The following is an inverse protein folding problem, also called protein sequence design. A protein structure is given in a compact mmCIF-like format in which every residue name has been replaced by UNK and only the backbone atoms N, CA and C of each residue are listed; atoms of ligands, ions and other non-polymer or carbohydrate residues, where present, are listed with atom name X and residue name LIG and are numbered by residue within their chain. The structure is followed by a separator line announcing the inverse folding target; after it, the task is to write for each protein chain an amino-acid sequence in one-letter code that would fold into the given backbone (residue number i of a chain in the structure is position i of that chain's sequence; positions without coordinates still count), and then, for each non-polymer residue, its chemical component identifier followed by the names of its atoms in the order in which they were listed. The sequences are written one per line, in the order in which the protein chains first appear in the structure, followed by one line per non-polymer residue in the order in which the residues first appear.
data_IF_958862056616
#
_entry.id   IF_958862056616
#
_cell.length_a   1.000
_cell.length_b   1.000
_cell.length_c   1.000
_cell.angle_alpha   90.00
_cell.angle_beta   90.00
_cell.angle_gamma   90.00
#
_symmetry.space_group_name_H-M   'P 1'
#
loop_
_entity.id
_entity.type
_entity.pdbx_description
1 polymer ?
#
# COMPACT_ATOMS: atom_id res chain seq x y z
N UNK A 1 50.04 -21.11 68.65
CA UNK A 1 49.47 -20.06 67.59
C UNK A 1 49.65 -21.02 66.69
N UNK A 2 47.54 -21.47 66.28
CA UNK A 2 47.45 -21.85 64.55
C UNK A 2 46.33 -21.11 64.41
N UNK A 3 46.95 -20.75 63.18
CA UNK A 3 45.93 -20.00 62.54
C UNK A 3 44.75 -21.13 61.80
N UNK A 4 43.61 -21.45 61.75
CA UNK A 4 42.36 -21.73 61.38
C UNK A 4 42.29 -20.84 59.72
N UNK A 5 42.67 -21.53 58.53
CA UNK A 5 42.27 -20.72 57.63
C UNK A 5 40.42 -21.23 57.12
N UNK A 6 39.58 -19.93 57.56
CA UNK A 6 38.38 -20.55 56.98
C UNK A 6 38.29 -20.27 55.40
N UNK A 7 38.07 -20.97 54.47
CA UNK A 7 37.92 -20.85 52.95
C UNK A 7 36.05 -20.67 52.77
N UNK A 8 35.95 -18.96 52.78
CA UNK A 8 33.85 -18.94 52.51
C UNK A 8 34.20 -19.26 50.33
N UNK A 9 33.07 -20.16 50.12
CA UNK A 9 32.47 -20.62 49.22
C UNK A 9 32.11 -19.28 48.71
N UNK A 10 32.58 -18.53 47.84
CA UNK A 10 31.61 -17.90 46.28
C UNK A 10 30.84 -18.51 46.02
N UNK A 11 29.55 -17.66 46.25
CA UNK A 11 28.42 -18.47 45.37
C UNK A 11 28.37 -18.17 44.20
N UNK A 12 28.12 -19.17 43.35
CA UNK A 12 27.76 -19.77 41.83
C UNK A 12 26.51 -19.25 41.77
N UNK A 13 26.33 -18.08 40.90
CA UNK A 13 24.69 -17.12 40.69
C UNK A 13 24.74 -17.93 39.47
N UNK A 14 23.72 -19.12 39.91
CA UNK A 14 23.26 -19.65 38.42
C UNK A 14 22.25 -19.02 38.10
N UNK A 15 22.23 -18.00 37.58
CA UNK A 15 21.08 -17.16 37.13
C UNK A 15 21.08 -17.02 35.42
N UNK A 16 20.17 -17.54 34.77
CA UNK A 16 20.54 -17.34 33.31
C UNK A 16 20.55 -16.15 33.07
N UNK A 17 21.54 -15.93 32.19
CA UNK A 17 21.65 -14.22 31.40
C UNK A 17 20.57 -13.89 30.52
N UNK A 18 19.97 -12.62 31.47
CA UNK A 18 18.58 -12.02 31.09
C UNK A 18 19.08 -11.49 29.99
N UNK A 19 18.31 -11.40 28.55
CA UNK A 19 18.34 -11.34 27.33
C UNK A 19 18.74 -9.71 27.45
N UNK A 20 19.78 -9.07 26.77
CA UNK A 20 19.53 -7.57 26.72
C UNK A 20 19.11 -7.12 25.33
N UNK A 21 18.46 -7.97 24.71
CA UNK A 21 17.91 -7.65 23.50
C UNK A 21 16.52 -7.20 23.68
N UNK A 22 15.72 -6.00 23.88
CA UNK A 22 14.70 -5.62 23.68
C UNK A 22 13.93 -6.30 22.54
N UNK A 23 12.57 -7.12 22.77
CA UNK A 23 11.59 -7.15 21.97
C UNK A 23 10.66 -6.36 21.15
N UNK A 24 11.56 -5.28 20.27
CA UNK A 24 10.68 -4.36 19.72
C UNK A 24 9.53 -5.28 19.07
N UNK A 25 8.47 -4.17 18.78
CA UNK A 25 7.14 -4.45 18.53
C UNK A 25 7.22 -4.06 17.12
N UNK A 26 6.02 -4.81 16.32
CA UNK A 26 5.98 -5.00 15.19
C UNK A 26 5.46 -3.62 14.68
N UNK A 27 6.21 -3.15 13.54
CA UNK A 27 6.25 -1.89 13.09
C UNK A 27 5.53 -2.21 11.38
N UNK A 28 4.68 -1.80 10.72
CA UNK A 28 3.15 -1.50 11.85
C UNK A 28 2.58 -2.20 12.57
N UNK A 29 2.00 -1.86 13.55
CA UNK A 29 0.94 -2.18 14.26
C UNK A 29 0.40 -3.27 13.55
N UNK A 30 -0.32 -5.02 14.28
CA UNK A 30 -1.47 -5.33 14.19
C UNK A 30 -2.97 -4.27 14.04
N UNK A 31 -3.73 -4.54 12.87
CA UNK A 31 -4.59 -3.38 13.29
C UNK A 31 -5.84 -4.30 14.05
N UNK A 32 -7.22 -4.25 13.53
CA UNK A 32 -8.58 -4.22 13.78
C UNK A 32 -8.65 -5.95 13.42
N UNK A 33 -9.70 -6.97 14.21
CA UNK A 33 -10.00 -7.91 13.54
C UNK A 33 -10.75 -7.77 12.63
N UNK A 34 -10.56 -8.50 11.07
CA UNK A 34 -11.52 -8.60 10.04
C UNK A 34 -12.60 -9.79 10.38
N UNK A 35 -13.85 -9.93 9.88
CA UNK A 35 -14.86 -10.50 9.86
C UNK A 35 -14.49 -11.55 8.62
N UNK A 36 -14.29 -13.00 9.04
CA UNK A 36 -14.07 -13.83 7.61
C UNK A 36 -14.51 -13.35 6.69
N UNK A 37 -15.61 -13.18 6.35
CA UNK A 37 -16.55 -13.18 5.43
C UNK A 37 -15.79 -11.92 4.46
N UNK A 38 -16.31 -10.69 5.52
CA UNK A 38 -15.49 -9.31 4.70
C UNK A 38 -14.15 -9.57 4.38
N UNK A 39 -13.21 -10.65 4.51
CA UNK A 39 -11.86 -10.79 4.68
C UNK A 39 -11.97 -11.87 3.00
N UNK A 40 -12.47 -12.65 3.17
CA UNK A 40 -12.66 -13.34 2.34
C UNK A 40 -13.35 -12.50 0.51
N UNK A 41 -14.41 -11.71 0.94
CA UNK A 41 -15.13 -10.66 -0.16
C UNK A 41 -13.56 -9.98 -0.90
N UNK A 42 -13.27 -8.90 0.01
CA UNK A 42 -12.12 -8.27 -0.16
C UNK A 42 -11.05 -8.96 -1.02
N UNK A 43 -10.67 -10.09 -0.52
CA UNK A 43 -9.45 -10.82 -1.37
C UNK A 43 -10.22 -11.53 -2.43
N UNK A 44 -11.33 -11.95 -2.49
CA UNK A 44 -11.68 -12.02 -4.00
C UNK A 44 -11.60 -11.19 -4.83
N UNK A 45 -12.49 -10.10 -4.51
CA UNK A 45 -12.55 -8.61 -5.48
C UNK A 45 -10.88 -8.23 -5.94
N UNK A 46 -9.86 -8.33 -4.88
CA UNK A 46 -8.23 -7.85 -4.98
C UNK A 46 -7.93 -8.98 -5.49
N UNK A 47 -8.26 -10.37 -5.92
CA UNK A 47 -7.15 -10.99 -6.48
C UNK A 47 -8.14 -11.37 -8.00
N UNK A 48 -9.40 -11.01 -8.62
CA UNK A 48 -9.86 -10.53 -9.74
C UNK A 48 -9.16 -8.89 -10.34
N UNK A 49 -9.42 -7.67 -9.34
CA UNK A 49 -8.57 -6.77 -10.06
C UNK A 49 -6.94 -7.32 -10.39
N UNK A 50 -6.18 -7.81 -9.61
CA UNK A 50 -4.81 -8.69 -9.72
C UNK A 50 -4.63 -9.06 -11.67
N UNK A 51 -5.79 -10.18 -11.45
CA UNK A 51 -5.98 -10.84 -12.81
C UNK A 51 -5.85 -10.03 -13.62
N UNK A 52 -7.04 -8.91 -13.84
CA UNK A 52 -7.15 -7.81 -14.81
C UNK A 52 -6.05 -6.86 -15.12
N UNK A 53 -5.21 -6.61 -14.05
CA UNK A 53 -4.20 -5.69 -14.64
C UNK A 53 -2.96 -6.64 -15.10
N UNK A 54 -2.87 -7.88 -14.78
CA UNK A 54 -2.16 -8.84 -15.65
C UNK A 54 -2.20 -8.97 -17.12
N UNK A 55 -3.54 -9.04 -17.05
CA UNK A 55 -3.89 -9.11 -18.63
C UNK A 55 -3.90 -7.70 -19.54
N UNK A 56 -4.33 -6.81 -18.61
CA UNK A 56 -3.93 -5.73 -19.27
C UNK A 56 -2.62 -5.22 -19.95
N UNK A 57 -1.84 -5.52 -18.60
CA UNK A 57 0.23 -5.56 -18.93
C UNK A 57 0.28 -6.26 -19.74
N UNK A 58 -0.15 -7.46 -19.95
CA UNK A 58 0.12 -8.20 -21.59
C UNK A 58 -0.33 -7.72 -22.75
N UNK A 59 -1.76 -7.20 -22.53
CA UNK A 59 -2.58 -6.78 -24.00
C UNK A 59 -1.56 -5.47 -24.37
N UNK A 60 -1.31 -4.63 -23.47
CA UNK A 60 -0.33 -3.10 -23.94
C UNK A 60 1.06 -3.29 -23.77
N UNK A 61 1.65 -4.79 -24.10
CA UNK A 61 3.25 -4.27 -23.76
C UNK A 61 3.58 -4.07 -24.59
N UNK A 62 3.39 -4.16 -26.07
CA UNK A 62 3.70 -3.26 -27.32
C UNK A 62 2.96 -1.88 -27.47
N UNK A 63 2.33 -1.59 -26.05
CA UNK A 63 1.97 -0.07 -26.67
C UNK A 63 1.98 0.65 -25.43
N UNK A 64 3.14 1.24 -25.40
CA UNK A 64 3.65 2.25 -24.51
C UNK A 64 2.66 3.70 -24.06
N UNK A 65 2.30 4.05 -24.93
CA UNK A 65 0.97 5.33 -24.68
C UNK A 65 0.12 4.80 -23.60
N UNK A 66 -0.61 3.14 -23.76
CA UNK A 66 -1.64 3.05 -22.60
C UNK A 66 -1.08 2.35 -21.45
N UNK A 67 0.09 1.47 -21.73
CA UNK A 67 0.80 1.04 -20.47
C UNK A 67 1.44 1.33 -19.67
N UNK A 68 1.62 2.68 -20.24
CA UNK A 68 2.42 3.78 -18.67
C UNK A 68 0.81 4.66 -17.85
N UNK A 69 -0.04 4.23 -18.13
CA UNK A 69 -1.46 4.09 -17.54
C UNK A 69 -1.69 2.86 -16.20
N UNK A 70 -1.12 1.60 -16.85
CA UNK A 70 -1.08 1.00 -15.61
C UNK A 70 -0.79 0.74 -14.44
N UNK A 71 0.04 1.75 -14.08
CA UNK A 71 0.39 2.33 -12.86
C UNK A 71 -0.73 2.72 -11.72
N UNK A 72 -1.71 3.39 -12.30
CA UNK A 72 -2.67 4.33 -11.74
C UNK A 72 -4.17 3.33 -11.54
N UNK A 73 -4.03 2.22 -12.22
CA UNK A 73 -4.45 0.73 -11.07
C UNK A 73 -3.96 0.33 -10.11
N UNK A 74 -2.64 -0.02 -10.64
CA UNK A 74 -1.89 -1.13 -9.90
C UNK A 74 -1.91 -0.82 -8.26
N UNK A 75 -1.89 0.82 -8.04
CA UNK A 75 -2.26 1.53 -6.60
C UNK A 75 -3.21 1.00 -5.71
N UNK A 76 -4.29 1.10 -6.62
CA UNK A 76 -5.69 0.45 -5.70
C UNK A 76 -5.72 -1.27 -5.37
N UNK A 77 -5.25 -2.10 -6.23
CA UNK A 77 -4.96 -3.45 -5.75
C UNK A 77 -3.71 -3.44 -4.71
N UNK A 78 -3.01 -2.45 -4.96
CA UNK A 78 -1.64 -2.58 -3.86
C UNK A 78 -2.31 -2.20 -2.57
N UNK A 79 -3.39 -1.01 -2.55
CA UNK A 79 -3.51 -0.67 -1.34
C UNK A 79 -4.29 -1.91 -0.43
N UNK A 80 -4.89 -2.26 -1.21
CA UNK A 80 -5.50 -3.50 -0.17
C UNK A 80 -5.17 -4.43 -0.52
N UNK A 81 -4.30 -4.93 -1.26
CA UNK A 81 -3.66 -6.15 -0.83
C UNK A 81 -2.56 -6.34 0.53
N UNK A 82 -2.15 -4.88 0.34
CA UNK A 82 -1.30 -5.12 1.26
C UNK A 82 -1.80 -4.80 2.89
N UNK A 83 -2.73 -4.05 3.15
CA UNK A 83 -3.86 -3.97 3.73
C UNK A 83 -4.52 -5.53 4.49
N UNK A 84 -4.80 -6.58 3.75
CA UNK A 84 -5.20 -7.38 3.97
C UNK A 84 -3.87 -8.46 4.29
N UNK A 85 -2.81 -8.66 3.51
CA UNK A 85 -2.04 -9.63 3.66
C UNK A 85 -0.40 -9.27 5.01
N UNK A 86 -0.95 -7.33 5.37
CA UNK A 86 -0.04 -7.56 6.24
C UNK A 86 -1.05 -6.98 7.87
N UNK A 87 -2.36 -7.38 7.09
CA UNK A 87 -3.41 -6.56 8.62
C UNK A 87 -3.18 -5.54 9.05
N UNK A 88 -3.37 -4.85 8.56
CA UNK A 88 -3.34 -3.32 8.48
C UNK A 88 -4.52 -2.75 8.31
N UNK A 89 -5.56 -2.92 8.72
CA UNK A 89 -6.94 -2.17 8.67
C UNK A 89 -6.93 -1.90 9.83
N UNK A 90 -6.76 -0.13 10.46
CA UNK A 90 -7.25 -0.27 11.69
C UNK A 90 -8.23 0.48 12.33
N UNK A 91 -9.21 1.18 11.08
CA UNK A 91 -10.59 1.00 11.61
C UNK A 91 -11.55 0.73 10.75
N UNK A 92 -12.75 0.08 11.21
CA UNK A 92 -14.02 -0.27 10.49
C UNK A 92 -14.65 -0.01 9.17
N UNK A 93 -14.18 1.65 9.42
CA UNK A 93 -14.53 2.65 7.81
C UNK A 93 -13.33 2.40 6.98
N UNK A 94 -12.50 1.88 7.22
CA UNK A 94 -11.00 1.37 6.10
C UNK A 94 -11.65 0.28 5.18
N UNK A 95 -12.44 -0.36 6.11
CA UNK A 95 -13.09 -1.78 4.85
C UNK A 95 -13.87 -1.33 4.34
N UNK A 96 -14.65 -0.28 4.35
CA UNK A 96 -15.83 0.79 3.12
C UNK A 96 -14.39 0.98 2.15
N UNK A 97 -13.60 2.22 2.92
CA UNK A 97 -12.62 2.59 1.45
C UNK A 97 -12.11 1.54 0.89
N UNK A 98 -11.73 0.12 1.35
CA UNK A 98 -11.21 -0.58 1.06
C UNK A 98 -11.70 -1.32 -0.47
N UNK A 99 -13.43 -1.19 -0.32
CA UNK A 99 -14.22 -1.44 -1.50
C UNK A 99 -14.37 -0.41 -2.21
N UNK A 100 -14.56 1.09 -1.85
CA UNK A 100 -14.28 2.26 -3.06
C UNK A 100 -12.96 1.83 -3.45
N UNK A 101 -11.81 1.65 -3.25
CA UNK A 101 -10.68 2.05 -3.94
C UNK A 101 -10.60 0.69 -4.99
N UNK A 102 -11.43 -0.87 -4.84
CA UNK A 102 -11.43 -1.96 -5.38
C UNK A 102 -12.24 -1.39 -7.00
N UNK A 103 -13.68 -0.51 -6.47
CA UNK A 103 -14.62 -0.48 -7.41
C UNK A 103 -13.53 0.93 -8.18
N UNK A 104 -12.91 1.71 -7.74
CA UNK A 104 -11.81 3.01 -8.39
C UNK A 104 -11.34 2.12 -9.25
N UNK A 105 -10.48 0.91 -8.85
CA UNK A 105 -9.12 0.45 -9.51
C UNK A 105 -10.04 -0.66 -10.82
N UNK A 106 -11.54 -1.29 -10.57
CA UNK A 106 -11.92 -1.89 -12.14
C UNK A 106 -12.64 -1.38 -12.74
N UNK A 107 -13.24 -0.24 -12.65
CA UNK A 107 -13.29 0.62 -13.08
C UNK A 107 -12.63 1.44 -14.08
N UNK A 108 -11.54 1.20 -13.65
CA UNK A 108 -10.43 2.52 -14.28
C UNK A 108 -9.32 1.26 -15.50
N UNK A 109 -9.62 -0.05 -14.71
CA UNK A 109 -9.07 -1.38 -15.84
C UNK A 109 -10.09 -1.31 -16.76
N UNK A 110 -11.22 -1.22 -16.62
CA UNK A 110 -12.32 -1.56 -17.83
C UNK A 110 -12.36 -0.21 -18.78
N UNK A 111 -12.03 0.95 -18.13
CA UNK A 111 -11.68 1.78 -19.34
C UNK A 111 -10.22 1.48 -19.86
N UNK A 112 -9.41 1.31 -19.41
CA UNK A 112 -7.86 1.06 -19.89
C UNK A 112 -8.37 -0.04 -20.95
N UNK A 113 -8.94 -0.91 -20.87
CA UNK A 113 -9.31 -2.65 -21.97
C UNK A 113 -10.04 -1.63 -22.80
N UNK A 114 -10.79 -0.73 -22.62
CA UNK A 114 -11.45 0.20 -23.91
C UNK A 114 -10.11 0.75 -24.64
N UNK A 115 -9.22 1.21 -24.04
CA UNK A 115 -8.03 1.96 -24.26
C UNK A 115 -8.26 3.55 -23.84
N UNK A 116 -9.02 3.86 -22.87
CA UNK A 116 -9.86 5.39 -22.45
C UNK A 116 -9.04 5.33 -20.78
N UNK A 117 -8.90 6.81 -21.10
CA UNK A 117 -8.09 7.22 -19.36
C UNK A 117 -8.44 8.47 -18.89
N UNK A 118 -10.49 8.25 -18.58
CA UNK A 118 -10.88 9.84 -18.43
C UNK A 118 -10.46 9.94 -17.53
N UNK A 119 -10.09 9.44 -15.99
CA UNK A 119 -9.33 10.11 -14.77
C UNK A 119 -7.95 11.49 -15.51
N UNK A 120 -7.43 11.23 -16.51
CA UNK A 120 -6.50 11.86 -16.97
C UNK A 120 -6.75 13.70 -17.19
N UNK A 121 -8.44 13.47 -17.35
CA UNK A 121 -8.90 14.65 -17.69
C UNK A 121 -9.79 15.41 -16.89
N UNK A 122 -9.69 14.73 -15.83
CA UNK A 122 -10.72 15.21 -14.14
C UNK A 122 -9.93 16.47 -13.87
N UNK A 123 -10.84 16.84 -13.17
CA UNK A 123 -10.39 18.27 -12.87
C UNK A 123 -10.46 17.95 -10.99
N UNK A 124 -10.14 18.47 -9.84
CA UNK A 124 -10.16 18.58 -8.51
C UNK A 124 -8.95 17.62 -7.85
N UNK A 125 -9.15 17.16 -6.99
CA UNK A 125 -8.62 15.93 -6.57
C UNK A 125 -8.24 14.69 -7.19
N UNK A 126 -7.37 13.95 -8.01
CA UNK A 126 -7.36 12.93 -8.45
C UNK A 126 -5.90 12.26 -8.15
N UNK A 127 -6.01 10.68 -7.62
CA UNK A 127 -4.85 9.78 -7.31
C UNK A 127 -4.87 9.14 -8.36
N UNK A 128 -3.22 8.94 -8.45
CA UNK A 128 -2.40 8.47 -9.91
C UNK A 128 -1.15 7.57 -9.13
N UNK A 129 -0.40 6.85 -10.30
CA UNK A 129 0.17 5.59 -9.75
C UNK A 129 1.50 6.19 -10.83
N UNK A 130 2.77 6.00 -10.00
CA UNK A 130 4.21 6.17 -11.08
C UNK A 130 5.24 4.48 -10.54
N UNK A 131 5.48 4.37 -11.66
CA UNK A 131 6.85 2.84 -10.63
C UNK A 131 7.98 3.78 -10.91
N UNK A 132 8.55 3.90 -9.40
CA UNK A 132 9.95 4.47 -9.07
C UNK A 132 10.73 3.48 -9.65
N UNK A 133 11.92 4.86 -10.33
CA UNK A 133 12.88 4.20 -10.75
C UNK A 133 14.73 3.65 -9.64
N UNK A 134 13.90 3.84 -8.84
CA UNK A 134 14.70 3.67 -7.47
C UNK A 134 14.86 2.07 -7.28
N UNK A 135 13.92 1.81 -7.24
CA UNK A 135 13.31 0.41 -6.75
C UNK A 135 12.14 -0.71 -7.11
N UNK A 136 11.75 -0.06 -8.62
CA UNK A 136 10.68 -0.48 -9.33
C UNK A 136 9.28 -0.43 -8.97
N UNK A 137 8.98 -0.29 -7.55
CA UNK A 137 7.87 0.18 -6.73
C UNK A 137 6.35 0.51 -7.35
N UNK A 138 5.51 0.23 -7.54
CA UNK A 138 4.49 1.44 -7.62
C UNK A 138 4.23 2.09 -6.57
N UNK A 139 3.97 3.37 -6.67
CA UNK A 139 3.79 4.09 -5.88
C UNK A 139 2.38 5.42 -5.91
N UNK A 140 1.58 5.38 -5.05
CA UNK A 140 0.85 6.30 -5.28
C UNK A 140 0.90 7.95 -5.40
N UNK A 141 0.54 8.96 -5.99
CA UNK A 141 0.39 10.11 -5.35
C UNK A 141 -1.04 11.02 -5.85
N UNK A 142 -1.42 12.03 -5.30
CA UNK A 142 -1.99 13.05 -5.89
C UNK A 142 -1.93 14.10 -6.16
N UNK A 143 -2.91 14.40 -6.89
CA UNK A 143 -2.81 16.03 -7.52
C UNK A 143 -4.37 16.70 -7.52
N UNK A 144 -4.16 18.11 -6.95
CA UNK A 144 -5.65 18.69 -7.86
C UNK A 144 -5.05 19.59 -8.60
N UNK A 145 -5.88 19.32 -10.04
CA UNK A 145 -5.92 19.52 -10.74
C UNK A 145 -6.81 20.86 -11.10
N UNK A 146 -7.00 22.24 -10.71
CA UNK A 146 -7.80 23.14 -10.82
C UNK A 146 -8.87 23.14 -11.99
N UNK A 147 -10.11 24.01 -12.27
CA UNK A 147 -11.12 23.80 -12.77
C UNK A 147 -10.54 25.00 -14.05
N UNK A 148 -9.84 26.04 -13.31
CA UNK A 148 -9.29 26.79 -14.65
C UNK A 148 -8.24 26.14 -15.78
N UNK A 149 -7.72 25.00 -15.83
CA UNK A 149 -6.91 24.58 -16.45
C UNK A 149 -7.91 23.83 -17.56
N UNK A 150 -8.83 23.83 -18.14
CA UNK A 150 -9.47 23.50 -18.62
C UNK A 150 -9.77 24.80 -19.50
N UNK A 151 -10.16 26.15 -19.16
CA UNK A 151 -10.64 27.55 -19.19
C UNK A 151 -9.83 28.19 -19.54
N UNK A 152 -8.48 28.52 -19.63
CA UNK A 152 -7.31 29.51 -18.99
C UNK A 152 -6.09 28.74 -19.33
N UNK A 153 -5.75 28.57 -20.54
CA UNK A 153 -4.32 27.21 -20.39
C UNK A 153 -3.08 27.91 -20.16
N UNK A 154 -2.78 29.12 -20.47
CA UNK A 154 -2.05 30.32 -20.14
C UNK A 154 -1.87 30.87 -18.88
N UNK A 155 -2.77 30.80 -17.93
CA UNK A 155 -3.07 31.30 -16.28
C UNK A 155 -1.95 30.41 -15.65
N UNK A 156 -0.86 30.84 -15.25
CA UNK A 156 0.11 29.78 -13.91
C UNK A 156 -0.57 29.86 -12.97
N UNK A 157 0.06 28.43 -12.42
CA UNK A 157 -0.94 27.48 -11.54
C UNK A 157 0.44 26.94 -10.57
N UNK A 158 0.04 27.02 -9.16
CA UNK A 158 0.94 26.19 -8.11
C UNK A 158 0.48 24.61 -8.40
N UNK A 159 1.67 23.66 -8.62
CA UNK A 159 1.40 22.80 -8.54
C UNK A 159 1.45 21.77 -7.09
N UNK A 160 -0.08 21.38 -7.23
CA UNK A 160 0.51 20.90 -5.68
C UNK A 160 0.08 19.29 -5.87
N UNK A 161 0.70 18.84 -5.40
CA UNK A 161 1.68 17.44 -5.34
C UNK A 161 1.76 16.88 -4.01
N UNK A 162 1.15 15.08 -3.62
CA UNK A 162 1.46 14.75 -2.29
C UNK A 162 0.99 13.15 -2.70
#
# INVERSE_FOLDING_TARGET
VALGLAATALGQANEPAKPLVAKTPRVPAIGIEVAADVRTQLREQTDALGQEIDALARRYAETPPLLRYLPDIQIYHKAVDWALRHQIFFRQSELETARELLATGSERATQLANGRTPWTRVTGLVVRGYVSRLDDSVQPYGLVIPQSVSTDPWRKRRLDVW
#
